data_IF_446059404894
#
_entry.id   IF_446059404894
#
_cell.length_a   1.000
_cell.length_b   1.000
_cell.length_c   1.000
_cell.angle_alpha   90.00
_cell.angle_beta   90.00
_cell.angle_gamma   90.00
#
_symmetry.space_group_name_H-M   'P 1'
#
loop_
_entity.id
_entity.type
_entity.pdbx_description
1 polymer ?
#
# COMPACT_ATOMS: atom_id res chain seq x y z
N UNK A 1 -10.07 2.59 -15.74
CA UNK A 1 -9.57 2.07 -14.45
C UNK A 1 -9.71 3.50 -13.15
N UNK A 2 -10.24 3.27 -12.61
CA UNK A 2 -10.23 4.10 -11.15
C UNK A 2 -9.29 4.28 -9.78
N UNK A 3 -8.70 4.95 -9.63
CA UNK A 3 -7.81 5.30 -8.53
C UNK A 3 -7.78 4.33 -7.74
N UNK A 4 -8.29 3.66 -6.89
CA UNK A 4 -8.31 2.46 -6.04
C UNK A 4 -7.89 1.10 -6.51
N UNK A 5 -8.70 0.91 -8.07
CA UNK A 5 -8.30 -0.10 -8.38
C UNK A 5 -6.72 -0.53 -8.69
N UNK A 6 -6.13 0.87 -9.36
CA UNK A 6 -4.79 1.33 -9.33
C UNK A 6 -4.06 0.78 -8.53
N UNK A 7 -4.46 1.87 -7.47
CA UNK A 7 -3.40 1.86 -6.07
C UNK A 7 -3.38 0.13 -5.27
N UNK A 8 -4.18 -0.54 -5.68
CA UNK A 8 -4.54 -1.80 -4.86
C UNK A 8 -3.65 -3.04 -6.16
N UNK A 9 -3.52 -2.65 -7.48
CA UNK A 9 -2.74 -3.32 -8.57
C UNK A 9 -1.25 -3.16 -8.08
N UNK A 10 -1.17 -1.70 -7.70
CA UNK A 10 0.66 -1.36 -7.42
C UNK A 10 0.92 -2.07 -5.90
N UNK A 11 0.02 -2.30 -5.01
CA UNK A 11 0.32 -2.78 -3.59
C UNK A 11 0.23 -3.98 -4.03
N UNK A 12 -0.20 -4.85 -4.92
CA UNK A 12 -0.06 -6.17 -4.89
C UNK A 12 1.17 -6.49 -5.82
N UNK A 13 1.65 -5.78 -6.56
CA UNK A 13 2.78 -5.88 -7.63
C UNK A 13 3.87 -5.65 -6.38
N UNK A 14 3.81 -5.19 -5.65
CA UNK A 14 5.02 -4.65 -4.49
C UNK A 14 5.21 -5.81 -3.34
N UNK A 15 3.95 -6.41 -3.04
CA UNK A 15 4.30 -7.57 -1.80
C UNK A 15 5.39 -8.14 -1.79
N UNK A 16 6.10 -8.43 -2.79
CA UNK A 16 7.07 -9.74 -2.78
C UNK A 16 8.13 -8.77 -2.34
N UNK A 17 8.77 -7.71 -2.77
CA UNK A 17 9.58 -6.48 -2.56
C UNK A 17 9.93 -6.81 -0.98
N UNK A 18 8.47 -6.93 -0.28
CA UNK A 18 8.87 -6.86 1.25
C UNK A 18 8.67 -8.43 2.18
N UNK A 19 8.46 -9.37 1.39
CA UNK A 19 8.59 -10.38 1.87
C UNK A 19 7.16 -10.78 2.32
N UNK A 20 5.97 -10.00 1.70
CA UNK A 20 4.61 -10.34 2.24
C UNK A 20 4.26 -10.64 1.09
N UNK A 21 4.79 -12.08 0.48
CA UNK A 21 3.66 -12.77 -0.44
C UNK A 21 2.57 -13.57 0.28
N UNK A 22 1.46 -13.91 0.05
CA UNK A 22 0.54 -14.18 0.57
C UNK A 22 -0.39 -13.56 1.51
N UNK A 23 -0.18 -11.88 1.66
CA UNK A 23 -0.81 -11.24 2.33
C UNK A 23 -2.16 -10.59 1.69
N UNK A 24 -3.14 -10.68 2.39
CA UNK A 24 -4.64 -10.46 1.91
C UNK A 24 -4.87 -9.04 1.65
N UNK A 25 -4.16 -8.19 0.63
CA UNK A 25 -5.41 -6.46 0.73
C UNK A 25 -6.49 -6.32 0.64
N UNK A 26 -6.85 -5.33 1.50
CA UNK A 26 -7.98 -5.06 1.58
C UNK A 26 -8.59 -3.52 1.19
N UNK A 27 -9.52 -3.13 0.97
CA UNK A 27 -9.88 -1.79 0.44
C UNK A 27 -9.78 -0.93 1.86
N UNK A 28 -9.24 -1.25 3.22
CA UNK A 28 -8.46 -0.14 4.07
C UNK A 28 -7.05 -0.11 3.89
N UNK A 29 -6.38 -1.25 3.26
CA UNK A 29 -4.77 -1.00 2.50
C UNK A 29 -5.11 0.49 1.44
N UNK A 30 -6.24 0.10 0.92
CA UNK A 30 -6.27 1.66 -0.12
C UNK A 30 -6.23 3.17 0.47
N UNK A 31 -7.02 2.84 1.25
CA UNK A 31 -7.73 3.71 2.21
C UNK A 31 -6.31 4.58 2.90
N UNK A 32 -5.33 3.38 3.50
CA UNK A 32 -4.41 3.50 4.25
C UNK A 32 -3.42 4.67 3.06
N UNK A 33 -3.41 4.22 1.71
CA UNK A 33 -2.27 4.64 1.05
C UNK A 33 -3.05 5.68 0.53
N UNK A 34 -4.35 6.12 0.21
CA UNK A 34 -4.77 7.61 0.00
C UNK A 34 -4.64 8.44 1.13
N UNK A 35 -4.57 8.17 2.33
CA UNK A 35 -4.78 9.06 3.54
C UNK A 35 -2.72 9.75 3.40
N UNK A 36 -2.04 8.68 3.36
CA UNK A 36 -0.71 8.66 3.15
C UNK A 36 -0.31 9.79 2.59
N UNK A 37 -1.08 10.19 1.02
CA UNK A 37 -1.29 11.18 -0.02
C UNK A 37 -1.22 12.24 0.83
N UNK A 38 -2.68 12.73 1.08
CA UNK A 38 -3.35 13.79 1.90
C UNK A 38 -3.03 13.87 2.89
N UNK A 39 -2.20 13.37 3.78
CA UNK A 39 -2.04 14.43 4.93
C UNK A 39 -0.37 14.22 4.93
N UNK A 40 0.31 13.56 4.11
CA UNK A 40 1.79 13.97 4.68
C UNK A 40 1.99 14.14 3.18
N UNK A 41 1.33 14.44 2.04
CA UNK A 41 1.56 15.05 0.83
C UNK A 41 2.79 14.31 -0.04
N UNK A 42 2.06 13.06 -0.07
CA UNK A 42 3.64 11.80 -0.73
C UNK A 42 3.35 11.49 -1.90
N UNK A 43 4.13 11.05 -2.89
CA UNK A 43 3.59 10.45 -4.01
C UNK A 43 3.23 9.42 -4.02
N UNK A 44 2.20 9.05 -5.12
CA UNK A 44 1.78 7.41 -5.22
C UNK A 44 2.70 6.74 -4.86
N UNK A 45 4.14 6.65 -5.02
CA UNK A 45 5.13 5.39 -4.79
C UNK A 45 5.44 5.31 -3.28
N UNK A 46 5.89 6.70 -2.72
CA UNK A 46 6.00 6.91 -1.32
C UNK A 46 5.16 6.15 -0.77
N UNK A 47 3.88 5.94 -0.44
CA UNK A 47 2.51 6.17 0.18
C UNK A 47 2.56 4.85 -0.17
N UNK A 48 3.12 3.83 -1.45
CA UNK A 48 2.48 2.40 -1.27
C UNK A 48 3.62 2.05 -0.63
N UNK A 49 4.72 2.25 -0.45
CA UNK A 49 5.83 1.92 0.35
C UNK A 49 5.52 2.21 1.75
N UNK A 50 5.51 3.39 2.39
CA UNK A 50 4.83 3.01 3.51
C UNK A 50 4.11 2.50 4.07
N UNK A 51 2.97 2.58 3.46
CA UNK A 51 1.88 1.24 3.62
C UNK A 51 2.55 0.10 4.14
N UNK A 52 3.56 -0.05 3.04
CA UNK A 52 3.64 -1.73 3.16
C UNK A 52 4.60 -1.67 4.21
N UNK A 53 5.56 -1.10 4.27
CA UNK A 53 6.17 -1.25 5.85
C UNK A 53 5.74 -0.75 6.61
N UNK A 54 4.68 -0.27 6.55
CA UNK A 54 3.68 -0.56 7.82
C UNK A 54 2.88 -1.84 8.28
N UNK A 55 3.04 -2.43 6.86
CA UNK A 55 2.28 -3.67 7.14
C UNK A 55 3.68 -4.81 7.69
N UNK A 56 4.97 -4.40 6.79
CA UNK A 56 5.66 -5.92 7.21
C UNK A 56 6.09 -5.59 9.59
N UNK A 57 5.71 -4.17 9.53
CA UNK A 57 6.43 -4.11 10.69
C UNK A 57 5.52 -4.77 11.79
N UNK A 58 3.74 -5.00 11.27
CA UNK A 58 2.77 -5.16 12.35
C UNK A 58 2.92 -7.03 12.18
N UNK A 59 3.50 -7.86 11.02
CA UNK A 59 3.74 -9.27 10.80
C UNK A 59 4.89 -9.26 11.37
N UNK A 60 6.34 -8.57 11.15
CA UNK A 60 7.27 -9.20 12.15
C UNK A 60 7.46 -8.74 13.43
#
# INVERSE_FOLDING_TARGET
MDMRSYIMECLERHLSDYDLDGVELTEEDVDAVERQIIKNNLTLNNAIEAVLLGISNILM
#
